data_IF_189839936121
#
_entry.id   IF_189839936121
#
_cell.length_a   1.000
_cell.length_b   1.000
_cell.length_c   1.000
_cell.angle_alpha   90.00
_cell.angle_beta   90.00
_cell.angle_gamma   90.00
#
_symmetry.space_group_name_H-M   'P 1'
#
loop_
_entity.id
_entity.type
_entity.pdbx_description
1 polymer ?
#
# COMPACT_ATOMS: atom_id res chain seq x y z
N UNK A 1 -5.17 24.19 -5.81
CA UNK A 1 -4.34 24.41 -7.44
C UNK A 1 -3.07 23.55 -6.70
N UNK A 2 -2.69 22.73 -7.23
CA UNK A 2 -1.15 22.03 -7.09
C UNK A 2 -0.11 23.17 -7.28
N UNK A 3 0.67 23.42 -6.16
CA UNK A 3 1.83 24.32 -6.07
C UNK A 3 2.43 24.17 -7.03
N UNK A 4 3.46 25.30 -8.15
CA UNK A 4 4.67 25.00 -9.37
C UNK A 4 5.29 24.84 -8.55
N UNK A 5 6.14 25.19 -7.28
CA UNK A 5 6.52 25.60 -6.81
C UNK A 5 8.42 23.39 -6.89
N UNK A 6 9.13 24.22 -7.32
CA UNK A 6 9.78 22.92 -7.49
C UNK A 6 10.65 22.40 -5.88
N UNK A 7 10.28 23.26 -4.86
CA UNK A 7 10.94 22.96 -3.87
C UNK A 7 9.90 22.27 -3.18
N UNK A 8 8.67 22.07 -3.49
CA UNK A 8 7.71 21.42 -2.08
C UNK A 8 7.59 20.21 -3.12
N UNK A 9 7.70 20.49 -4.02
CA UNK A 9 7.08 19.12 -5.58
C UNK A 9 8.39 17.79 -4.62
N UNK A 10 9.96 18.69 -4.77
CA UNK A 10 10.97 17.64 -4.24
C UNK A 10 10.74 17.19 -2.67
N UNK A 11 10.51 18.35 -2.08
CA UNK A 11 10.28 18.06 -0.71
C UNK A 11 9.11 16.60 -0.29
N UNK A 12 7.89 17.02 -0.97
CA UNK A 12 7.10 16.21 -1.14
C UNK A 12 7.18 14.92 -1.27
N UNK A 13 7.98 14.61 -2.80
CA UNK A 13 8.48 13.70 -3.20
C UNK A 13 9.52 12.87 -2.21
N UNK A 14 10.68 13.16 -1.45
CA UNK A 14 11.57 12.64 -0.87
C UNK A 14 10.53 12.15 0.35
N UNK A 15 9.82 12.63 1.26
CA UNK A 15 9.11 12.58 2.39
C UNK A 15 7.96 11.34 1.68
N UNK A 16 7.71 11.50 0.50
CA UNK A 16 6.58 9.76 0.26
C UNK A 16 8.34 8.45 0.10
N UNK A 17 9.09 9.02 -0.92
CA UNK A 17 10.02 7.98 -0.90
C UNK A 17 11.06 7.02 0.30
N UNK A 18 11.04 8.10 1.01
CA UNK A 18 12.39 7.54 2.03
C UNK A 18 11.56 7.02 2.73
N UNK A 19 10.18 7.02 3.80
CA UNK A 19 9.61 5.92 4.45
C UNK A 19 9.43 4.84 2.92
N UNK A 20 8.78 4.63 2.29
CA UNK A 20 8.68 3.45 1.65
C UNK A 20 9.79 2.68 1.29
N UNK A 21 11.03 3.42 0.86
CA UNK A 21 12.29 2.79 0.72
C UNK A 21 12.98 1.86 2.30
N UNK A 22 12.80 2.59 3.49
CA UNK A 22 12.84 2.48 4.74
C UNK A 22 12.15 1.00 4.75
N UNK A 23 10.60 0.66 4.78
CA UNK A 23 9.82 -0.20 4.49
C UNK A 23 10.32 -1.44 3.91
N UNK A 24 10.55 -0.82 2.75
CA UNK A 24 11.31 -2.10 1.52
C UNK A 24 12.46 -2.88 2.38
N UNK A 25 13.50 -1.94 2.35
CA UNK A 25 14.77 -2.39 3.21
C UNK A 25 14.00 -3.47 4.48
N UNK A 26 13.37 -2.99 5.30
CA UNK A 26 13.10 -3.91 6.33
C UNK A 26 12.45 -4.84 6.05
N UNK A 27 11.46 -5.39 5.10
CA UNK A 27 10.65 -6.47 4.42
C UNK A 27 11.51 -7.38 3.58
N UNK A 28 13.03 -6.61 3.10
CA UNK A 28 13.42 -7.75 2.25
C UNK A 28 14.46 -8.05 3.23
N UNK A 29 15.19 -7.33 4.67
CA UNK A 29 15.79 -8.19 5.52
C UNK A 29 14.88 -9.42 6.23
N UNK A 30 13.63 -9.21 6.30
CA UNK A 30 13.03 -10.59 6.47
C UNK A 30 12.86 -11.81 5.82
N UNK A 31 13.35 -11.69 4.31
CA UNK A 31 13.69 -12.51 3.38
C UNK A 31 15.05 -12.90 3.41
N UNK A 32 16.49 -12.87 4.07
CA UNK A 32 17.47 -12.90 3.73
C UNK A 32 17.88 -14.55 3.37
N UNK A 33 17.30 -15.40 3.74
CA UNK A 33 17.75 -16.51 3.14
C UNK A 33 17.26 -16.93 1.86
N UNK A 34 16.55 -16.46 1.58
CA UNK A 34 16.74 -16.58 -0.62
C UNK A 34 16.53 -15.31 -1.18
N UNK A 35 16.65 -14.09 -1.13
CA UNK A 35 16.66 -12.79 -1.61
C UNK A 35 16.41 -12.91 -2.80
N UNK A 36 15.38 -12.06 -3.05
CA UNK A 36 15.00 -11.89 -4.74
C UNK A 36 16.12 -10.70 -5.37
N UNK A 37 16.16 -10.66 -6.94
CA UNK A 37 17.42 -10.22 -7.29
C UNK A 37 16.74 -8.65 -7.30
N UNK A 38 17.98 -7.62 -6.91
CA UNK A 38 17.32 -6.29 -6.74
C UNK A 38 17.07 -5.33 -8.18
N UNK A 39 17.53 -6.01 -9.21
CA UNK A 39 17.05 -5.50 -10.56
C UNK A 39 15.48 -5.82 -10.80
N UNK A 40 14.71 -6.98 -10.47
CA UNK A 40 13.44 -6.72 -11.12
C UNK A 40 12.80 -6.47 -9.54
N UNK A 41 13.08 -6.55 -8.68
CA UNK A 41 12.44 -5.69 -7.25
C UNK A 41 12.41 -4.61 -7.71
N UNK A 42 13.40 -3.62 -8.12
CA UNK A 42 13.80 -2.22 -8.82
C UNK A 42 12.32 -1.96 -9.57
N UNK A 43 12.26 -2.84 -10.64
CA UNK A 43 11.12 -2.94 -11.51
C UNK A 43 9.94 -2.44 -11.06
N UNK A 44 9.87 -4.04 -10.33
CA UNK A 44 8.70 -3.94 -9.38
C UNK A 44 7.77 -2.99 -8.79
N UNK A 45 8.83 -2.07 -8.23
CA UNK A 45 9.01 -1.00 -7.51
C UNK A 45 8.47 0.15 -8.17
N UNK A 46 8.83 0.32 -9.50
CA UNK A 46 8.58 1.48 -10.51
C UNK A 46 7.33 0.79 -10.89
N UNK A 47 6.98 -0.45 -11.33
CA UNK A 47 6.13 -0.39 -11.98
C UNK A 47 4.58 0.04 -10.88
N UNK A 48 4.89 -0.26 -9.05
CA UNK A 48 4.05 0.24 -8.23
C UNK A 48 3.77 2.02 -8.62
N UNK A 49 5.00 2.51 -8.34
CA UNK A 49 4.64 4.00 -8.35
C UNK A 49 4.13 4.56 -9.62
N UNK A 50 3.74 3.40 -10.83
CA UNK A 50 3.23 3.55 -12.36
C UNK A 50 1.63 3.72 -12.28
N UNK A 51 1.88 2.39 -11.36
CA UNK A 51 0.43 2.16 -10.84
C UNK A 51 -0.86 3.49 -10.38
N UNK A 52 -0.07 4.00 -9.65
CA UNK A 52 -0.78 5.28 -9.37
C UNK A 52 -1.62 6.26 -10.30
N UNK A 53 -0.90 6.39 -11.71
CA UNK A 53 -1.10 6.46 -12.90
C UNK A 53 -2.50 6.50 -13.38
N UNK A 54 -2.49 4.83 -13.11
CA UNK A 54 -3.79 4.42 -13.71
C UNK A 54 -5.08 4.23 -12.46
N UNK A 55 -4.44 4.03 -11.65
CA UNK A 55 -5.59 4.22 -10.60
C UNK A 55 -5.90 5.55 -10.16
N UNK A 56 -5.64 6.57 -10.59
CA UNK A 56 -6.48 7.83 -9.77
C UNK A 56 -7.81 8.71 -10.76
N UNK A 57 -7.45 8.03 -12.13
CA UNK A 57 -8.55 8.19 -13.03
C UNK A 57 -9.83 7.23 -12.90
N UNK A 58 -9.36 6.37 -12.38
CA UNK A 58 -10.08 5.15 -11.90
C UNK A 58 -11.23 5.35 -11.04
N UNK A 59 -10.13 5.72 -9.96
CA UNK A 59 -10.66 6.66 -8.55
C UNK A 59 -11.59 7.77 -8.93
N UNK A 60 -11.15 8.68 -9.87
CA UNK A 60 -12.10 10.12 -10.05
C UNK A 60 -12.94 9.43 -10.92
N UNK A 61 -13.40 8.57 -11.93
CA UNK A 61 -14.38 8.02 -12.26
C UNK A 61 -15.54 7.62 -11.26
N UNK A 62 -15.06 7.20 -10.37
CA UNK A 62 -15.62 6.60 -9.32
C UNK A 62 -16.28 7.19 -8.57
N UNK A 63 -15.69 8.47 -8.11
CA UNK A 63 -16.12 9.42 -6.94
C UNK A 63 -17.16 10.51 -7.46
N UNK A 64 -17.26 10.44 -9.15
CA UNK A 64 -18.05 11.08 -10.03
C UNK A 64 -19.63 10.23 -10.36
N UNK A 65 -19.27 9.10 -10.12
CA UNK A 65 -20.51 8.21 -10.60
C UNK A 65 -21.02 7.64 -9.68
N UNK A 66 -20.78 7.27 -8.26
CA UNK A 66 -21.19 6.82 -7.16
C UNK A 66 -21.93 7.77 -6.27
N UNK A 67 -23.33 7.32 -5.49
CA UNK A 67 -23.54 9.02 -4.58
C UNK A 67 -22.89 7.75 -3.46
N UNK A 68 -22.81 7.09 -3.01
CA UNK A 68 -22.82 6.64 -1.58
C UNK A 68 -21.05 6.55 -1.17
N UNK A 69 -20.99 7.21 -0.34
CA UNK A 69 -19.35 6.94 0.48
C UNK A 69 -18.99 5.79 1.15
N UNK A 70 -19.48 4.90 1.40
CA UNK A 70 -19.42 3.85 1.96
C UNK A 70 -18.61 2.96 0.07
N UNK A 71 -19.30 3.02 -0.54
CA UNK A 71 -19.02 1.80 -1.86
C UNK A 71 -18.19 2.92 -2.61
N UNK A 72 -18.03 3.96 -2.31
CA UNK A 72 -17.23 5.03 -2.99
C UNK A 72 -15.24 3.99 -2.31
N UNK A 73 -15.32 4.16 -0.72
CA UNK A 73 -14.52 3.63 -0.26
C UNK A 73 -14.20 2.14 -0.41
N UNK A 74 -15.13 1.25 -0.48
CA UNK A 74 -14.52 -0.03 -1.31
C UNK A 74 -14.22 -0.10 -2.10
N UNK A 75 -14.76 0.90 -3.12
CA UNK A 75 -14.66 0.46 -4.83
C UNK A 75 -13.01 1.23 -5.12
N UNK A 76 -12.50 2.80 -4.38
CA UNK A 76 -11.03 2.98 -4.32
C UNK A 76 -10.31 1.56 -3.51
N UNK A 77 -10.67 1.42 -2.51
CA UNK A 77 -9.68 0.48 -2.27
C UNK A 77 -9.42 -0.34 -2.98
N UNK A 78 -10.34 -1.17 -3.85
CA UNK A 78 -10.58 -2.20 -4.65
C UNK A 78 -9.73 -2.02 -6.02
N UNK A 79 -9.73 -0.91 -6.36
CA UNK A 79 -9.17 -0.18 -7.54
C UNK A 79 -7.57 -0.25 -7.62
N UNK A 80 -6.91 0.10 -5.92
CA UNK A 80 -5.92 0.34 -5.42
C UNK A 80 -4.39 -1.27 -5.71
N UNK A 81 -6.08 -2.00 -4.73
CA UNK A 81 -5.34 -3.76 -5.11
C UNK A 81 -5.07 -4.70 -5.81
N UNK A 82 -6.21 -4.21 -6.97
CA UNK A 82 -5.94 -4.68 -8.04
C UNK A 82 -5.11 -4.21 -9.12
N UNK A 83 -5.11 -2.87 -9.34
CA UNK A 83 -4.22 -2.33 -10.06
C UNK A 83 -2.12 -2.62 -9.41
N UNK A 84 -2.27 -2.45 -7.89
CA UNK A 84 -0.79 -3.37 -7.90
C UNK A 84 -0.89 -4.61 -8.16
N UNK A 85 -1.70 -5.69 -7.85
CA UNK A 85 -1.61 -7.00 -8.77
C UNK A 85 -1.23 -6.75 -9.75
N UNK A 86 -1.84 -6.30 -10.68
CA UNK A 86 -1.78 -6.51 -12.17
C UNK A 86 -0.09 -5.77 -12.55
N UNK A 87 0.06 -4.60 -11.77
CA UNK A 87 1.60 -4.20 -12.07
C UNK A 87 2.74 -5.35 -11.68
N UNK A 88 2.40 -6.46 -10.34
CA UNK A 88 3.22 -7.14 -10.47
C UNK A 88 3.02 -8.55 -11.76
N UNK A 89 1.72 -8.64 -11.88
CA UNK A 89 1.74 -10.01 -12.85
C UNK A 89 2.65 -9.42 -14.39
N UNK A 90 2.55 -8.00 -14.40
CA UNK A 90 3.06 -7.91 -16.04
C UNK A 90 4.62 -7.84 -16.38
N UNK A 91 4.90 -7.77 -15.02
CA UNK A 91 6.26 -7.97 -14.04
C UNK A 91 6.73 -9.12 -14.45
N UNK A 92 6.02 -10.04 -13.69
CA UNK A 92 6.10 -11.51 -13.57
C UNK A 92 5.74 -12.12 -14.74
N UNK A 93 5.16 -12.10 -15.56
CA UNK A 93 4.47 -12.50 -16.63
C UNK A 93 5.53 -13.44 -17.36
N UNK A 94 5.57 -15.22 -17.61
CA UNK A 94 6.61 -15.46 -17.80
C UNK A 94 7.56 -15.75 -18.15
N UNK A 95 8.27 -14.65 -16.68
CA UNK A 95 9.43 -14.98 -15.79
C UNK A 95 10.04 -15.97 -15.13
N UNK A 96 10.78 -16.38 -14.54
CA UNK A 96 11.13 -17.74 -13.49
C UNK A 96 11.58 -16.94 -12.22
N UNK A 97 10.99 -15.89 -12.12
CA UNK A 97 11.68 -15.21 -10.89
C UNK A 97 10.62 -15.15 -9.47
N UNK A 98 9.67 -16.05 -9.70
CA UNK A 98 8.55 -16.30 -8.90
C UNK A 98 8.02 -17.37 -8.88
N UNK A 99 9.21 -18.36 -8.31
CA UNK A 99 9.18 -19.68 -8.77
C UNK A 99 8.57 -20.32 -6.89
N UNK A 100 8.92 -19.81 -5.89
CA UNK A 100 8.42 -20.32 -4.80
C UNK A 100 7.63 -19.27 -4.07
N UNK A 101 6.20 -19.86 -3.39
CA UNK A 101 5.21 -19.33 -2.71
C UNK A 101 5.17 -18.01 -1.76
N UNK A 102 6.45 -18.07 -1.63
CA UNK A 102 7.25 -16.67 -0.48
C UNK A 102 7.54 -15.29 -1.02
N UNK A 103 7.75 -15.72 -2.65
CA UNK A 103 8.39 -14.70 -3.11
C UNK A 103 7.14 -13.26 -3.85
N UNK A 104 5.90 -13.74 -4.12
CA UNK A 104 4.68 -13.56 -4.56
C UNK A 104 4.82 -12.39 -3.43
N UNK A 105 4.08 -12.57 -1.66
CA UNK A 105 4.10 -11.47 -1.31
C UNK A 105 5.21 -10.63 -1.17
N UNK A 106 6.70 -10.66 -1.46
CA UNK A 106 7.65 -10.11 -1.79
C UNK A 106 7.55 -9.28 -2.49
N UNK A 107 6.68 -9.37 -3.83
CA UNK A 107 6.56 -8.87 -5.25
C UNK A 107 5.67 -7.89 -4.70
N UNK A 108 4.83 -8.14 -4.17
CA UNK A 108 3.23 -7.36 -4.33
C UNK A 108 3.37 -6.25 -3.42
N UNK A 109 4.43 -6.73 -1.78
CA UNK A 109 4.78 -5.68 -0.98
C UNK A 109 5.72 -4.72 -1.68
N UNK A 110 6.67 -5.09 -2.32
CA UNK A 110 7.73 -4.66 -3.48
C UNK A 110 6.48 -3.46 -4.07
N UNK A 111 5.57 -3.67 -5.00
CA UNK A 111 4.99 -2.89 -5.51
C UNK A 111 4.16 -1.97 -5.26
N UNK A 112 3.35 -2.16 -3.65
CA UNK A 112 2.84 -1.34 -2.31
C UNK A 112 3.31 -0.57 -2.05
N UNK A 113 4.79 -0.89 -1.94
CA UNK A 113 5.19 0.50 -1.08
C UNK A 113 6.02 1.35 -2.50
N UNK A 114 6.04 0.71 -3.76
CA UNK A 114 6.17 2.13 -4.90
C UNK A 114 4.88 2.61 -5.08
N UNK A 115 4.15 1.97 -5.19
CA UNK A 115 2.55 2.82 -5.16
C UNK A 115 2.30 4.02 -3.98
N UNK A 116 2.74 3.33 -2.72
CA UNK A 116 2.98 4.16 -1.40
C UNK A 116 3.74 5.13 -1.03
N UNK A 117 4.45 5.44 -2.11
CA UNK A 117 5.78 6.56 -2.48
C UNK A 117 5.19 7.80 -3.07
N UNK A 118 4.79 6.85 -4.17
CA UNK A 118 3.89 8.66 -5.03
C UNK A 118 2.51 8.97 -4.64
N UNK A 119 2.01 7.92 -3.79
CA UNK A 119 0.76 8.71 -3.32
C UNK A 119 0.88 8.96 -2.05
N UNK A 120 1.33 9.21 -1.55
CA UNK A 120 2.01 9.80 -0.13
C UNK A 120 2.63 10.90 -0.77
N UNK A 121 3.69 10.86 -1.31
CA UNK A 121 3.75 12.78 -2.18
C UNK A 121 2.79 12.88 -2.56
N UNK A 122 1.77 12.36 -3.46
CA UNK A 122 0.85 13.65 -3.85
C UNK A 122 -0.08 13.91 -2.77
N UNK A 123 0.02 13.18 -1.23
CA UNK A 123 -1.23 14.03 0.06
C UNK A 123 -0.26 15.18 0.36
N UNK A 124 1.26 14.62 0.19
CA UNK A 124 2.10 15.99 0.97
C UNK A 124 2.10 17.37 0.09
N UNK A 125 2.14 17.39 -1.10
CA UNK A 125 2.32 18.48 -1.77
C UNK A 125 0.90 19.44 -1.14
N UNK A 126 -0.39 19.69 -0.84
CA UNK A 126 -1.03 20.12 -0.94
C UNK A 126 -0.98 20.84 0.67
N UNK A 127 -0.62 20.07 2.08
CA UNK A 127 -0.22 20.84 3.18
C UNK A 127 0.85 21.26 3.11
N UNK A 128 2.35 21.29 2.51
CA UNK A 128 3.30 21.63 2.43
C UNK A 128 3.17 23.43 1.79
N UNK A 129 2.34 23.45 0.58
CA UNK A 129 1.71 24.54 -0.46
C UNK A 129 1.19 25.94 0.39
N UNK A 130 0.51 24.78 1.47
CA UNK A 130 -0.33 26.37 2.60
C UNK A 130 0.19 26.93 3.86
N UNK A 131 1.47 25.85 3.60
CA UNK A 131 2.57 26.66 4.79
C UNK A 131 2.28 26.10 5.87
N UNK A 132 1.04 24.77 6.16
CA UNK A 132 1.47 24.31 7.64
C UNK A 132 2.49 23.76 8.38
N UNK A 133 2.29 23.92 9.36
CA UNK A 133 3.32 24.09 10.56
C UNK A 133 4.08 22.95 10.68
N UNK A 134 5.48 22.91 10.92
CA UNK A 134 5.86 21.20 11.14
C UNK A 134 5.25 20.57 12.07
N UNK A 135 4.71 20.89 12.56
CA UNK A 135 3.70 19.85 13.43
C UNK A 135 2.67 19.55 13.10
N UNK A 136 1.84 20.17 12.36
CA UNK A 136 0.96 19.45 11.25
C UNK A 136 1.03 18.39 10.50
N UNK A 137 2.86 19.19 9.75
CA UNK A 137 3.25 17.60 9.18
C UNK A 137 3.95 16.77 10.10
N UNK A 138 4.21 16.52 11.06
CA UNK A 138 4.71 15.51 12.44
C UNK A 138 3.50 14.67 12.36
N UNK A 139 2.53 15.11 12.63
CA UNK A 139 0.87 14.61 13.09
C UNK A 139 0.44 13.92 11.39
N UNK A 140 0.38 14.78 10.22
CA UNK A 140 0.26 14.01 8.67
C UNK A 140 1.49 12.67 8.47
N UNK A 141 2.20 12.83 9.27
CA UNK A 141 3.52 12.15 9.03
C UNK A 141 3.18 10.25 9.98
N UNK A 142 2.43 10.66 10.67
CA UNK A 142 1.73 9.59 11.08
C UNK A 142 0.79 9.23 10.50
N UNK A 143 -0.29 9.37 10.04
CA UNK A 143 -1.57 9.18 8.74
C UNK A 143 -0.97 8.66 8.12
N UNK A 144 0.42 8.62 7.21
CA UNK A 144 1.36 8.27 6.14
C UNK A 144 2.14 7.36 6.51
N UNK A 145 2.69 6.95 7.70
CA UNK A 145 3.80 6.20 8.02
C UNK A 145 2.21 4.76 8.47
N UNK A 146 0.77 5.35 8.85
CA UNK A 146 -0.10 3.99 8.69
C UNK A 146 -0.72 3.53 7.29
N UNK A 147 -0.29 4.51 6.42
CA UNK A 147 -1.23 4.30 5.02
C UNK A 147 0.05 3.27 4.37
N UNK A 148 1.49 3.64 4.82
CA UNK A 148 2.33 2.86 3.96
C UNK A 148 2.39 1.46 4.74
N UNK A 149 2.57 1.28 5.64
CA UNK A 149 2.33 0.17 6.31
C UNK A 149 1.11 -0.69 6.02
N UNK A 150 -0.24 0.28 5.88
CA UNK A 150 -1.18 -0.42 4.82
C UNK A 150 -1.58 -1.20 4.07
N UNK A 151 -0.38 -0.37 2.69
CA UNK A 151 -0.78 -0.93 1.57
C UNK A 151 0.41 -2.00 1.26
N UNK A 152 1.23 -1.91 2.30
CA UNK A 152 2.17 -3.45 2.50
C UNK A 152 1.40 -4.65 3.41
N UNK A 153 0.86 -4.03 4.02
CA UNK A 153 -0.12 -5.47 4.66
C UNK A 153 -1.00 -5.78 3.91
N UNK A 154 -1.54 -5.05 3.30
CA UNK A 154 -3.05 -5.31 2.18
C UNK A 154 -2.70 -6.42 1.07
N UNK A 155 -1.33 -5.52 0.72
CA UNK A 155 -0.91 -6.25 -0.85
C UNK A 155 0.22 -7.78 -0.43
N UNK A 156 0.40 -7.37 1.15
CA UNK A 156 1.77 -9.19 1.84
C UNK A 156 -0.03 -10.13 2.13
N UNK A 157 -0.93 -9.66 2.20
CA UNK A 157 -1.85 -10.67 2.54
C UNK A 157 -2.47 -11.15 1.06
N UNK A 158 -2.74 -10.42 0.15
CA UNK A 158 -3.21 -10.69 -1.33
C UNK A 158 -1.75 -11.77 -1.81
N UNK A 159 -1.00 -11.42 -1.52
CA UNK A 159 0.35 -11.95 -2.35
C UNK A 159 0.52 -13.58 -1.72
N UNK A 160 0.46 -13.60 -0.35
CA UNK A 160 0.01 -15.09 0.94
C UNK A 160 -0.60 -16.08 -0.32
N UNK A 161 -1.99 -15.41 -0.22
CA UNK A 161 -3.06 -15.99 -0.70
C UNK A 161 -2.54 -16.15 -2.22
N UNK A 162 -1.81 -15.63 -3.14
CA UNK A 162 -1.79 -15.94 -4.73
C UNK A 162 -0.50 -17.05 -4.18
N UNK A 163 0.34 -16.82 -3.68
CA UNK A 163 1.23 -17.91 -3.51
C UNK A 163 1.17 -19.44 -3.00
N UNK A 164 0.39 -19.72 -2.39
CA UNK A 164 -0.63 -20.80 -1.87
C UNK A 164 -1.81 -21.07 -3.19
N UNK A 165 -2.53 -20.19 -3.79
CA UNK A 165 -3.10 -20.85 -4.88
C UNK A 165 -2.28 -21.10 -6.33
N UNK A 166 -1.36 -20.81 -6.23
CA UNK A 166 -0.49 -21.18 -7.24
C UNK A 166 -0.47 -23.30 -7.06
N UNK A 167 -0.49 -23.16 -5.58
CA UNK A 167 -0.03 -24.96 -5.29
C UNK A 167 -1.69 -25.56 -5.28
N UNK A 168 -2.64 -25.10 -5.34
CA UNK A 168 -3.70 -25.69 -5.96
C UNK A 168 -4.52 -25.51 -7.55
N UNK A 169 -5.30 -26.42 -7.43
CA UNK A 169 -6.26 -26.74 -9.00
C UNK A 169 -7.70 -26.60 -8.84
N UNK A 170 -8.11 -26.54 -10.47
CA UNK A 170 -9.65 -25.68 -10.83
C UNK A 170 -10.27 -24.66 -9.36
N UNK A 171 -11.18 -24.96 -9.04
CA UNK A 171 -11.58 -23.77 -8.05
C UNK A 171 -11.59 -23.54 -7.21
N UNK A 172 -10.48 -24.73 -6.09
CA UNK A 172 -9.28 -24.03 -5.12
C UNK A 172 -8.82 -22.26 -5.13
N UNK A 173 -7.94 -22.56 -6.07
CA UNK A 173 -6.98 -21.76 -6.86
C UNK A 173 -7.79 -20.42 -7.01
N UNK A 174 -8.66 -20.31 -7.88
CA UNK A 174 -9.56 -19.31 -7.74
C UNK A 174 -9.93 -18.53 -6.40
N UNK A 175 -10.69 -19.56 -5.19
CA UNK A 175 -11.51 -19.55 -4.12
C UNK A 175 -10.34 -18.88 -3.71
N UNK A 176 -9.02 -19.12 -2.94
CA UNK A 176 -8.17 -18.63 -2.42
C UNK A 176 -7.47 -17.31 -2.92
N UNK A 177 -7.35 -17.28 -4.22
CA UNK A 177 -7.13 -15.78 -5.00
C UNK A 177 -8.66 -14.68 -4.46
N UNK A 178 -9.57 -14.97 -4.72
CA UNK A 178 -10.76 -14.29 -4.32
C UNK A 178 -10.70 -13.66 -3.13
N UNK A 179 -10.72 -14.53 -2.16
CA UNK A 179 -10.53 -14.50 -0.62
C UNK A 179 -9.30 -13.72 -0.24
N UNK A 180 -8.54 -13.51 -1.23
CA UNK A 180 -7.07 -12.82 -0.68
C UNK A 180 -7.64 -11.45 -1.54
N UNK A 181 -7.86 -10.97 -2.28
CA UNK A 181 -8.29 -10.14 -2.88
C UNK A 181 -9.75 -9.35 -1.95
N UNK A 182 -10.69 -10.21 -1.33
CA UNK A 182 -11.51 -9.82 -0.40
C UNK A 182 -11.05 -9.31 1.43
N UNK A 183 -9.98 -9.81 1.21
CA UNK A 183 -9.44 -9.69 3.04
C UNK A 183 -8.22 -8.06 2.44
N UNK A 184 -7.62 -8.36 1.68
CA UNK A 184 -7.14 -7.06 1.40
C UNK A 184 -7.82 -5.70 1.40
N UNK A 185 -8.94 -5.66 0.79
CA UNK A 185 -10.09 -4.74 0.49
C UNK A 185 -10.47 -4.34 1.79
N UNK A 186 -11.20 -5.57 2.20
CA UNK A 186 -11.41 -5.51 3.52
C UNK A 186 -10.62 -4.66 4.82
N UNK A 187 -9.34 -4.86 4.58
CA UNK A 187 -8.10 -4.61 5.76
C UNK A 187 -8.15 -3.05 4.69
N UNK A 188 -7.95 -2.98 3.73
CA UNK A 188 -7.72 -1.13 3.19
C UNK A 188 -8.58 -0.60 3.28
N UNK A 189 -10.07 -0.94 3.02
CA UNK A 189 -10.79 -0.04 3.45
C UNK A 189 -11.39 0.12 5.15
N UNK A 190 -11.41 -0.63 6.33
CA UNK A 190 -11.32 -0.59 7.55
C UNK A 190 -10.68 0.36 7.41
N UNK A 191 -9.06 0.10 7.45
CA UNK A 191 -8.09 1.04 7.93
C UNK A 191 -8.69 2.71 7.63
N UNK A 192 -8.88 2.95 6.02
CA UNK A 192 -9.50 3.74 5.75
C UNK A 192 -10.67 4.17 6.72
N UNK A 193 -11.47 3.83 6.73
CA UNK A 193 -12.87 4.14 7.55
C UNK A 193 -12.36 4.95 8.98
N UNK A 194 -11.34 4.01 10.03
CA UNK A 194 -10.82 4.49 10.91
C UNK A 194 -9.72 5.90 10.85
N UNK A 195 -9.32 5.67 10.09
CA UNK A 195 -8.11 6.83 9.61
C UNK A 195 -8.59 8.34 9.59
N UNK A 196 -9.72 8.23 8.92
CA UNK A 196 -10.74 9.53 7.91
C UNK A 196 -11.69 10.18 9.33
N UNK A 197 -11.80 9.39 10.12
CA UNK A 197 -12.44 9.41 11.55
C UNK A 197 -11.89 10.26 12.59
N UNK A 198 -10.32 10.02 12.78
CA UNK A 198 -9.50 10.94 13.57
C UNK A 198 -9.56 11.59 13.61
N UNK A 199 -9.51 13.16 14.21
CA UNK A 199 -9.63 14.53 14.15
C UNK A 199 -8.84 15.17 15.03
N UNK A 200 -7.83 15.94 14.36
CA UNK A 200 -6.66 16.58 14.80
C UNK A 200 -6.75 17.50 15.67
N UNK A 201 -8.29 18.28 15.84
CA UNK A 201 -8.46 18.91 16.92
C UNK A 201 -8.78 18.34 18.78
N UNK A 202 -8.78 16.84 18.24
CA UNK A 202 -9.42 16.36 19.74
C UNK A 202 -8.24 15.97 20.75
N UNK A 203 -8.81 16.43 21.55
CA UNK A 203 -7.43 16.36 22.88
C UNK A 203 -7.22 14.83 23.01
N UNK A 204 -7.90 13.79 22.46
CA UNK A 204 -7.49 12.14 22.34
C UNK A 204 -6.98 12.17 20.69
N UNK A 205 -6.48 12.72 20.17
CA UNK A 205 -5.94 12.28 19.22
C UNK A 205 -4.70 11.26 18.31
N UNK A 206 -3.61 11.57 19.88
CA UNK A 206 -2.47 10.96 19.23
C UNK A 206 -2.99 9.20 19.82
N UNK A 207 -3.95 9.63 20.73
CA UNK A 207 -4.18 7.85 21.59
C UNK A 207 -5.34 7.21 20.47
N UNK A 208 -5.82 8.17 19.63
CA UNK A 208 -6.40 7.49 18.44
C UNK A 208 -5.71 6.75 17.36
N UNK A 209 -5.14 7.67 17.01
CA UNK A 209 -3.92 6.94 15.86
C UNK A 209 -3.44 5.90 16.14
N UNK A 210 -3.20 6.43 17.78
CA UNK A 210 -1.95 4.47 18.07
C UNK A 210 -2.78 3.77 18.08
N UNK A 211 -4.44 3.78 18.84
CA UNK A 211 -5.12 2.18 18.41
C UNK A 211 -5.25 2.04 17.01
N UNK A 212 -5.20 2.99 16.12
CA UNK A 212 -5.27 2.84 14.15
C UNK A 212 -4.27 1.93 14.10
N UNK A 213 -3.17 2.24 14.28
CA UNK A 213 -1.80 1.78 14.15
C UNK A 213 -1.42 0.16 15.02
N UNK A 214 -1.49 0.28 16.07
CA UNK A 214 -1.94 -0.87 17.06
C UNK A 214 -2.30 -2.06 16.65
N UNK A 215 -3.74 -1.65 16.01
CA UNK A 215 -4.58 -2.69 15.31
C UNK A 215 -3.64 -3.08 14.05
N UNK A 216 -3.68 -2.35 12.68
CA UNK A 216 -2.50 -2.45 11.65
C UNK A 216 -1.02 -3.58 12.30
N UNK A 217 -0.69 -2.88 13.28
CA UNK A 217 0.65 -3.69 13.70
C UNK A 217 0.10 -5.32 13.87
N UNK A 218 -1.11 -5.33 14.99
CA UNK A 218 -0.98 -6.72 15.31
C UNK A 218 -0.92 -7.75 13.68
N UNK A 219 -2.02 -7.08 12.45
CA UNK A 219 -1.83 -7.07 11.57
C UNK A 219 -0.60 -7.70 10.53
N UNK A 220 0.07 -7.02 11.01
CA UNK A 220 1.63 -6.93 10.04
C UNK A 220 2.46 -7.96 10.61
N UNK A 221 2.20 -8.30 12.41
CA UNK A 221 3.13 -9.56 12.87
C UNK A 221 2.46 -10.22 12.48
N UNK A 222 0.71 -10.50 12.02
CA UNK A 222 0.44 -11.44 11.97
C UNK A 222 1.06 -12.25 9.92
N UNK A 223 0.71 -11.33 9.01
CA UNK A 223 1.47 -11.93 8.01
C UNK A 223 3.01 -11.60 7.99
N UNK A 224 3.79 -11.37 9.12
CA UNK A 224 5.46 -11.51 9.33
C UNK A 224 5.58 -12.82 9.80
N UNK A 225 4.80 -13.27 10.72
CA UNK A 225 5.08 -14.75 10.91
C UNK A 225 3.97 -16.00 10.31
N UNK A 226 3.51 -15.42 9.03
CA UNK A 226 3.04 -16.59 7.62
C UNK A 226 4.63 -16.08 7.24
N UNK A 227 5.04 -15.32 7.09
CA UNK A 227 6.37 -15.65 6.13
C UNK A 227 7.18 -16.37 6.31
N UNK A 228 7.26 -16.48 7.70
CA UNK A 228 8.40 -17.40 8.41
C UNK A 228 8.19 -18.95 8.63
N UNK A 229 7.32 -19.05 7.66
CA UNK A 229 6.75 -20.58 8.09
C UNK A 229 6.81 -21.54 6.70
#
# INVERSE_FOLDING_TARGET
>A
MLTDDPKIIALAFIGGIIPSLLWLWFWLKENKKNPEPKGILTIVFIMGMLAVIFVLPIQKFIQGNVDSNELKFILWASAEEIIKYLAVIIVLYKTTYADKPIDWPIYLITAALGFAAIENALFLIKPLSIGENTISLLTGQLRFLGSTLLHTVSSGILGIALGISLHMEGVKKKLYLVVGFILAIALHNVFNFFIIRVNENDGNYFLEILKVFGFLWVVAIIVMLLFEK
#
